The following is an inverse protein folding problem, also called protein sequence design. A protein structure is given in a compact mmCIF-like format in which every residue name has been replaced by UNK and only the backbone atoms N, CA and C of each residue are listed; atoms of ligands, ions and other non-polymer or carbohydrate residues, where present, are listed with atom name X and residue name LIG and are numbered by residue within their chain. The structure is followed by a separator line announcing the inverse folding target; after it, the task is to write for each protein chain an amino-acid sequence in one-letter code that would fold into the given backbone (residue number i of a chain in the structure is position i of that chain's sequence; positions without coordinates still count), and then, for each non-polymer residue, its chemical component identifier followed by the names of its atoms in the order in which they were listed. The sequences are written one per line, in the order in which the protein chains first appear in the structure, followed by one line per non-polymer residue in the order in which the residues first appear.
data_IF_680737641601
#
_entry.id   IF_680737641601
#
_cell.length_a   1.000
_cell.length_b   1.000
_cell.length_c   1.000
_cell.angle_alpha   90.00
_cell.angle_beta   90.00
_cell.angle_gamma   90.00
#
_symmetry.space_group_name_H-M   'P 1'
#
loop_
_entity.id
_entity.type
_entity.pdbx_description
1 polymer ?
#
# COMPACT_ATOMS: atom_id res chain seq x y z
N UNK A 1 -7.51 -31.97 -18.74
CA UNK A 1 -7.04 -31.34 -19.24
C UNK A 1 -7.15 -30.13 -18.60
N UNK A 2 -6.11 -29.63 -18.39
CA UNK A 2 -5.76 -28.31 -17.40
C UNK A 2 -5.20 -27.20 -18.24
N UNK A 3 -5.26 -27.87 -19.99
CA UNK A 3 -4.76 -26.68 -20.53
C UNK A 3 -5.46 -25.62 -21.77
N UNK A 4 -6.65 -24.93 -21.55
CA UNK A 4 -7.62 -24.30 -21.91
C UNK A 4 -7.92 -22.60 -21.02
N UNK A 5 -6.53 -21.94 -20.79
CA UNK A 5 -6.68 -20.49 -20.75
C UNK A 5 -6.08 -19.62 -22.17
N UNK A 6 -7.10 -19.45 -22.43
CA UNK A 6 -6.87 -18.37 -23.84
C UNK A 6 -5.60 -17.01 -23.37
N UNK A 7 -4.81 -16.75 -24.17
CA UNK A 7 -4.30 -15.52 -24.14
C UNK A 7 -4.97 -14.48 -23.58
N UNK A 8 -5.07 -13.57 -22.30
CA UNK A 8 -5.79 -12.69 -21.82
C UNK A 8 -6.36 -12.70 -20.37
N UNK A 9 -6.73 -13.85 -20.03
CA UNK A 9 -7.00 -14.07 -19.02
C UNK A 9 -5.90 -13.52 -17.64
N UNK A 10 -6.57 -13.32 -16.72
CA UNK A 10 -5.72 -13.10 -15.19
C UNK A 10 -5.13 -14.74 -14.84
N UNK A 11 -4.08 -15.05 -15.04
CA UNK A 11 -3.32 -16.35 -14.35
C UNK A 11 -3.63 -16.70 -13.14
N UNK A 12 -4.37 -17.07 -13.29
CA UNK A 12 -5.53 -17.68 -11.40
C UNK A 12 -4.17 -18.35 -10.45
N UNK A 13 -3.63 -17.71 -9.84
CA UNK A 13 -2.39 -18.23 -8.57
C UNK A 13 -2.60 -19.63 -8.32
N UNK A 14 -1.72 -20.93 -8.03
CA UNK A 14 -2.14 -22.27 -7.01
C UNK A 14 -2.79 -22.08 -6.44
N UNK A 15 -3.33 -20.98 -5.29
CA UNK A 15 -4.18 -20.81 -4.46
C UNK A 15 -5.65 -20.59 -4.53
N UNK A 16 -5.86 -19.86 -5.45
CA UNK A 16 -6.68 -19.94 -5.99
C UNK A 16 -7.65 -21.60 -6.38
N UNK A 17 -6.79 -22.03 -7.32
CA UNK A 17 -7.30 -23.23 -8.02
C UNK A 17 -8.24 -24.24 -6.49
N UNK A 18 -6.60 -24.33 -5.83
CA UNK A 18 -6.77 -25.19 -4.61
C UNK A 18 -8.07 -24.78 -3.62
N UNK A 19 -8.29 -23.64 -3.58
CA UNK A 19 -9.51 -23.08 -2.61
C UNK A 19 -11.04 -23.59 -3.60
N UNK A 20 -10.86 -23.27 -4.82
CA UNK A 20 -11.75 -23.70 -5.75
C UNK A 20 -12.52 -25.28 -5.74
N UNK A 21 -11.52 -25.86 -6.32
CA UNK A 21 -11.51 -27.62 -5.92
C UNK A 21 -12.13 -28.27 -4.77
N UNK A 22 -12.17 -27.09 -3.05
CA UNK A 22 -12.32 -27.53 -2.09
C UNK A 22 -13.88 -27.70 -2.01
N UNK A 23 -14.83 -26.95 -2.82
CA UNK A 23 -16.30 -26.56 -2.73
C UNK A 23 -16.67 -26.51 -3.96
N UNK A 24 -17.84 -26.81 -4.69
CA UNK A 24 -18.68 -25.97 -5.72
C UNK A 24 -19.42 -25.21 -5.38
N UNK A 25 -19.07 -24.60 -4.15
CA UNK A 25 -19.84 -22.97 -3.91
C UNK A 25 -18.67 -22.00 -4.13
N UNK A 26 -17.33 -22.47 -4.54
CA UNK A 26 -16.09 -22.04 -4.43
C UNK A 26 -15.85 -22.02 -6.22
N UNK A 27 -16.20 -20.75 -6.09
CA UNK A 27 -16.10 -20.53 -8.23
C UNK A 27 -14.87 -19.65 -8.65
N UNK A 28 -13.95 -19.62 -9.19
CA UNK A 28 -12.89 -18.56 -10.08
C UNK A 28 -13.85 -17.48 -10.35
N UNK A 29 -13.24 -15.87 -10.09
CA UNK A 29 -14.35 -14.91 -10.44
C UNK A 29 -13.87 -14.35 -11.84
N UNK A 30 -14.85 -14.38 -12.85
CA UNK A 30 -14.68 -14.07 -14.16
C UNK A 30 -14.58 -12.88 -14.54
N UNK A 31 -14.23 -11.73 -13.20
CA UNK A 31 -13.90 -10.46 -13.66
C UNK A 31 -13.09 -9.92 -12.72
N UNK A 32 -13.69 -9.48 -11.73
CA UNK A 32 -13.26 -8.56 -10.64
C UNK A 32 -13.32 -9.42 -9.57
N UNK A 33 -11.73 -9.43 -8.77
CA UNK A 33 -11.61 -10.47 -7.71
C UNK A 33 -11.07 -11.39 -8.16
N UNK A 34 -10.21 -12.19 -6.98
CA UNK A 34 -9.79 -13.55 -7.60
C UNK A 34 -10.94 -14.86 -7.02
N UNK A 35 -12.28 -14.72 -6.55
CA UNK A 35 -12.96 -15.97 -6.50
C UNK A 35 -14.17 -15.50 -5.83
N UNK A 36 -15.06 -16.09 -6.37
CA UNK A 36 -16.96 -15.92 -5.97
C UNK A 36 -17.19 -16.94 -4.92
N UNK A 37 -17.30 -16.77 -3.28
CA UNK A 37 -17.81 -17.50 -2.40
C UNK A 37 -19.12 -17.17 -2.26
N UNK A 38 -20.10 -18.30 -2.42
CA UNK A 38 -21.50 -18.26 -1.83
C UNK A 38 -22.50 -16.66 -2.64
N UNK A 39 -21.84 -16.14 -3.74
CA UNK A 39 -22.04 -14.62 -4.21
C UNK A 39 -21.20 -13.51 -3.85
N UNK A 40 -20.08 -13.44 -2.77
CA UNK A 40 -19.22 -12.56 -2.16
C UNK A 40 -18.26 -13.15 -2.85
N UNK A 41 -18.10 -11.76 -3.43
CA UNK A 41 -16.22 -11.74 -4.08
C UNK A 41 -15.58 -11.32 -3.20
N UNK A 42 -14.24 -12.14 -3.84
CA UNK A 42 -12.69 -12.27 -2.38
C UNK A 42 -11.87 -11.76 -3.45
N UNK A 43 -10.96 -11.28 -2.71
CA UNK A 43 -9.77 -10.75 -3.03
C UNK A 43 -8.70 -12.07 -2.10
N UNK A 44 -8.10 -12.64 -2.76
CA UNK A 44 -7.29 -13.91 -2.21
C UNK A 44 -5.79 -13.64 -2.28
N UNK A 45 -5.23 -13.40 -1.02
CA UNK A 45 -3.53 -13.67 -0.70
C UNK A 45 -3.03 -14.54 -0.24
N UNK A 46 -2.14 -15.25 -1.14
CA UNK A 46 -1.40 -16.85 -0.99
C UNK A 46 0.00 -16.16 -0.11
N UNK A 47 0.87 -16.76 0.80
CA UNK A 47 1.81 -16.59 1.12
C UNK A 47 2.72 -17.29 0.17
N UNK A 48 3.53 -16.61 -0.21
CA UNK A 48 4.76 -17.28 -1.30
C UNK A 48 6.54 -17.47 -0.60
N UNK A 49 7.13 -18.03 -0.98
CA UNK A 49 8.50 -18.28 -0.70
C UNK A 49 9.14 -17.60 -0.68
N UNK A 50 8.59 -16.09 -1.25
CA UNK A 50 9.71 -15.08 -1.71
C UNK A 50 9.23 -13.44 -0.91
N UNK A 51 7.94 -13.93 0.05
CA UNK A 51 7.21 -12.83 0.76
C UNK A 51 5.71 -12.61 0.71
N UNK A 52 4.88 -11.80 1.46
CA UNK A 52 3.35 -12.19 1.22
C UNK A 52 2.85 -11.05 -0.34
N UNK A 53 1.69 -10.95 0.18
CA UNK A 53 1.15 -10.64 -1.72
C UNK A 53 1.20 -9.02 -1.04
N UNK A 54 0.67 -8.34 -2.31
CA UNK A 54 0.73 -6.87 -2.12
C UNK A 54 -1.10 -6.41 -2.05
N UNK A 55 -1.31 -5.15 -1.67
CA UNK A 55 -2.50 -4.69 -1.51
C UNK A 55 -2.21 -3.23 -3.20
N UNK A 56 -2.77 -3.68 -4.10
CA UNK A 56 -2.29 -2.86 -5.41
C UNK A 56 -1.00 -3.13 -6.23
N UNK A 57 -1.45 -2.42 -6.90
CA UNK A 57 0.28 -2.70 -8.50
C UNK A 57 0.30 -1.90 -8.86
N UNK A 58 1.40 -1.54 -9.42
CA UNK A 58 2.04 0.00 -10.19
C UNK A 58 1.94 1.24 -8.64
N UNK A 59 2.66 1.84 -9.30
CA UNK A 59 3.08 3.49 -8.88
C UNK A 59 3.06 4.31 -9.53
N UNK A 60 3.17 5.96 -9.58
CA UNK A 60 3.21 6.87 -10.42
C UNK A 60 4.76 6.80 -10.69
N UNK A 61 5.46 6.94 -11.75
CA UNK A 61 6.55 6.89 -12.13
C UNK A 61 7.49 7.73 -11.42
N UNK A 62 8.75 7.46 -11.22
CA UNK A 62 9.40 8.35 -10.28
C UNK A 62 9.68 10.16 -10.45
N UNK A 63 9.74 10.03 -12.16
CA UNK A 63 10.03 11.43 -12.40
C UNK A 63 8.71 12.25 -11.88
N UNK A 64 7.29 11.61 -11.50
CA UNK A 64 6.20 11.93 -11.47
C UNK A 64 6.00 12.85 -10.02
N UNK A 65 6.53 12.02 -8.99
CA UNK A 65 7.24 12.47 -8.00
C UNK A 65 8.10 12.85 -7.75
N UNK A 66 8.84 13.31 -8.22
CA UNK A 66 9.39 14.44 -8.25
C UNK A 66 9.74 15.64 -8.03
N UNK A 67 8.78 15.87 -9.56
CA UNK A 67 8.14 17.07 -10.22
C UNK A 67 6.90 17.16 -8.84
N UNK A 68 6.02 16.58 -8.44
CA UNK A 68 5.21 16.68 -7.07
C UNK A 68 6.19 17.72 -5.97
N UNK A 69 7.25 16.84 -5.31
CA UNK A 69 8.23 17.26 -4.31
C UNK A 69 9.02 18.26 -4.32
N UNK A 70 9.04 18.99 -5.80
CA UNK A 70 10.02 20.08 -6.32
C UNK A 70 9.17 21.13 -5.85
N UNK A 71 7.73 21.52 -5.68
CA UNK A 71 7.14 22.42 -5.07
C UNK A 71 7.53 22.46 -3.46
N UNK A 72 7.81 22.02 -2.99
CA UNK A 72 8.84 21.67 -1.91
C UNK A 72 10.01 21.74 -1.08
N UNK A 73 10.49 22.20 -2.26
CA UNK A 73 11.97 22.40 -2.14
C UNK A 73 12.18 24.24 -1.49
N UNK A 74 11.49 24.65 -1.48
CA UNK A 74 11.89 26.20 -0.90
C UNK A 74 11.26 25.60 1.00
N UNK A 75 11.03 24.92 0.79
CA UNK A 75 10.61 24.10 1.92
C UNK A 75 11.74 23.14 3.19
N UNK A 76 12.54 22.89 2.30
CA UNK A 76 13.03 21.13 2.26
C UNK A 76 13.44 21.06 0.79
N UNK A 77 14.87 21.65 0.71
CA UNK A 77 15.69 21.64 -0.29
C UNK A 77 16.33 20.24 -0.83
N UNK A 78 16.51 19.33 0.25
CA UNK A 78 16.47 18.33 0.46
C UNK A 78 15.90 17.59 -0.18
N UNK A 79 14.25 17.53 -0.32
CA UNK A 79 13.37 16.42 -0.18
C UNK A 79 13.73 15.85 -1.90
N UNK A 80 13.78 16.72 -3.29
CA UNK A 80 14.07 16.04 -4.36
C UNK A 80 15.08 14.75 -4.46
N UNK A 81 16.39 15.56 -3.73
CA UNK A 81 17.78 14.86 -3.80
C UNK A 81 17.17 13.10 -2.77
N UNK A 82 16.19 13.32 -1.65
CA UNK A 82 15.99 12.36 -0.73
C UNK A 82 15.32 11.28 -1.84
N UNK A 83 14.70 11.73 -2.49
CA UNK A 83 14.16 10.89 -3.87
C UNK A 83 14.84 9.91 -4.95
N UNK A 84 16.17 10.71 -5.48
CA UNK A 84 17.24 10.89 -6.23
C UNK A 84 18.45 9.46 -5.83
N UNK A 85 18.65 10.18 -4.42
CA UNK A 85 19.77 9.01 -4.35
C UNK A 85 19.43 8.66 -3.08
N UNK A 86 18.73 9.00 -2.23
CA UNK A 86 18.24 8.33 -1.01
C UNK A 86 18.06 6.88 -0.32
N UNK A 87 17.23 6.55 -1.84
CA UNK A 87 16.50 5.59 -2.06
C UNK A 87 16.80 4.47 -2.73
N UNK A 88 17.95 4.38 -3.22
CA UNK A 88 18.43 3.36 -4.28
C UNK A 88 18.82 2.12 -4.04
N UNK A 89 17.48 0.92 -4.17
CA UNK A 89 17.07 -0.43 -4.08
C UNK A 89 17.38 -1.03 -2.96
N UNK A 90 16.49 0.35 -1.89
CA UNK A 90 15.74 -0.19 -0.82
C UNK A 90 14.03 0.80 -0.83
N UNK A 91 12.98 0.18 -0.24
CA UNK A 91 11.79 0.73 -0.43
C UNK A 91 11.75 1.64 0.96
N UNK A 92 11.75 2.80 0.35
CA UNK A 92 11.93 3.83 1.55
C UNK A 92 10.21 3.69 2.53
N UNK A 93 10.13 2.81 3.87
CA UNK A 93 9.18 2.74 4.62
C UNK A 93 8.79 4.22 5.23
N UNK A 94 7.47 4.49 4.89
CA UNK A 94 6.02 5.51 5.15
C UNK A 94 6.82 5.93 6.74
N UNK A 95 7.08 5.02 7.73
CA UNK A 95 7.65 5.61 8.91
C UNK A 95 8.73 6.26 9.21
N UNK A 96 10.00 5.82 8.21
CA UNK A 96 11.00 6.25 7.96
C UNK A 96 11.35 7.76 7.45
N UNK A 97 10.25 7.79 6.36
CA UNK A 97 10.42 9.10 5.83
C UNK A 97 10.01 10.55 6.75
N UNK A 98 8.51 9.95 7.72
CA UNK A 98 8.08 10.66 8.45
C UNK A 98 9.15 10.59 9.80
N UNK A 99 9.94 9.72 10.22
CA UNK A 99 10.56 10.03 11.49
C UNK A 99 11.96 10.55 11.09
N UNK A 100 12.79 10.12 10.30
CA UNK A 100 14.03 10.79 9.77
C UNK A 100 14.31 11.68 8.95
N UNK A 101 12.98 11.58 8.34
CA UNK A 101 13.29 12.76 7.34
C UNK A 101 12.40 14.39 7.67
N UNK A 102 11.12 13.98 7.41
CA UNK A 102 10.35 15.09 7.47
C UNK A 102 10.21 15.65 8.86
N UNK A 103 10.48 14.81 9.99
CA UNK A 103 10.74 15.49 11.37
C UNK A 103 11.61 16.44 11.71
N UNK A 104 13.05 16.22 10.90
CA UNK A 104 14.01 16.95 10.61
C UNK A 104 14.19 18.18 10.35
N UNK A 105 13.10 18.29 9.24
CA UNK A 105 13.07 19.00 8.26
C UNK A 105 11.75 20.02 8.75
N UNK A 106 10.74 19.30 9.05
CA UNK A 106 9.55 20.21 9.26
C UNK A 106 8.67 19.70 10.51
N UNK A 107 9.47 19.43 11.80
CA UNK A 107 8.93 19.30 12.96
C UNK A 107 7.38 19.93 13.09
N UNK A 108 6.54 18.96 13.84
CA UNK A 108 5.25 19.17 13.74
C UNK A 108 4.73 20.67 14.90
N UNK A 109 4.42 21.35 14.44
CA UNK A 109 3.83 22.16 15.39
C UNK A 109 4.99 23.45 14.94
N UNK A 110 5.92 23.69 14.30
CA UNK A 110 7.33 24.50 13.73
C UNK A 110 6.17 24.97 12.47
N UNK A 111 7.52 26.20 12.19
CA UNK A 111 7.11 27.09 11.06
C UNK A 111 8.71 26.81 9.97
N UNK A 112 8.25 26.35 8.58
CA UNK A 112 9.31 26.64 7.87
C UNK A 112 9.93 27.51 7.94
N UNK A 113 11.31 27.46 7.69
CA UNK A 113 12.41 28.57 6.91
C UNK A 113 11.46 29.67 5.98
N UNK A 114 10.93 28.92 5.07
CA UNK A 114 10.39 29.57 4.00
C UNK A 114 8.54 30.18 4.25
N UNK A 115 8.58 30.10 5.54
CA UNK A 115 7.46 30.25 6.24
C UNK A 115 5.92 29.27 5.96
N UNK A 116 5.24 29.42 6.97
CA UNK A 116 4.01 28.49 6.63
C UNK A 116 4.50 27.48 7.74
N UNK A 117 3.03 27.23 8.30
CA UNK A 117 3.17 25.67 9.29
C UNK A 117 3.47 24.44 8.96
N UNK A 118 4.55 23.67 9.40
CA UNK A 118 5.23 22.49 9.27
C UNK A 118 3.85 21.62 9.48
N UNK A 119 3.14 21.51 9.75
CA UNK A 119 1.61 20.15 10.06
C UNK A 119 1.24 20.69 8.73
N UNK A 120 0.96 21.67 8.65
CA UNK A 120 0.37 22.29 7.06
C UNK A 120 1.06 21.27 5.80
N UNK A 121 2.46 21.57 5.97
CA UNK A 121 3.04 21.49 4.83
C UNK A 121 3.39 20.05 4.79
N UNK A 122 3.70 19.43 5.50
CA UNK A 122 3.67 17.77 5.63
C UNK A 122 2.34 17.25 5.07
N UNK A 123 1.10 17.72 5.63
CA UNK A 123 -0.11 17.08 4.97
C UNK A 123 -0.72 17.47 3.80
N UNK A 124 0.40 18.90 2.97
CA UNK A 124 0.23 18.72 1.26
C UNK A 124 1.19 17.92 0.92
N UNK A 125 2.72 17.59 1.76
CA UNK A 125 3.61 16.93 0.82
C UNK A 125 2.56 15.58 0.70
N UNK A 126 2.00 14.37 1.90
CA UNK A 126 1.77 13.82 1.58
C UNK A 126 0.38 13.47 0.85
N UNK A 127 -0.62 14.79 0.97
CA UNK A 127 -1.68 14.73 0.10
C UNK A 127 -1.20 14.33 -1.41
N UNK A 128 -0.38 15.53 -1.90
CA UNK A 128 -0.20 15.02 -3.30
C UNK A 128 0.87 14.08 -3.70
N UNK A 129 1.43 13.44 -2.70
CA UNK A 129 2.77 12.11 -3.21
C UNK A 129 1.36 11.05 -3.20
N UNK A 130 0.28 11.04 -2.22
CA UNK A 130 -1.04 9.55 -2.16
C UNK A 130 -1.60 10.06 -3.54
N UNK A 131 -2.28 11.36 -3.86
CA UNK A 131 -3.24 11.68 -5.37
C UNK A 131 -2.58 10.95 -6.55
N UNK A 132 -1.07 10.86 -6.53
CA UNK A 132 -0.48 10.22 -7.27
C UNK A 132 -0.89 8.80 -8.27
N UNK A 133 -1.38 8.03 -6.92
CA UNK A 133 -1.62 6.82 -6.71
C UNK A 133 -3.10 6.42 -6.48
N UNK A 134 -3.43 7.06 -5.31
CA UNK A 134 -5.19 6.50 -4.80
C UNK A 134 -5.92 7.41 -5.00
N UNK A 135 -5.69 8.82 -6.23
CA UNK A 135 -6.87 9.70 -6.13
C UNK A 135 -7.68 10.07 -4.55
N UNK A 136 -8.63 11.00 -4.38
CA UNK A 136 -9.46 11.70 -3.73
C UNK A 136 -10.54 10.34 -3.70
N UNK A 137 -11.22 10.37 -2.21
CA UNK A 137 -10.52 10.74 -1.09
C UNK A 137 -9.26 10.44 -0.39
N UNK A 138 -9.12 9.09 -0.80
CA UNK A 138 -8.03 8.67 -0.24
C UNK A 138 -6.65 9.58 -0.26
N UNK A 139 -6.00 9.95 -0.70
CA UNK A 139 -4.84 10.85 -0.77
C UNK A 139 -5.27 11.80 0.39
N UNK A 140 -6.24 12.58 0.41
CA UNK A 140 -6.38 13.44 1.41
C UNK A 140 -6.38 13.33 2.73
N UNK A 141 -7.15 11.96 3.08
CA UNK A 141 -6.97 11.34 4.72
C UNK A 141 -5.40 10.73 4.51
N UNK A 142 -5.26 10.05 3.50
CA UNK A 142 -3.29 9.47 3.92
C UNK A 142 -2.50 11.08 4.35
N UNK A 143 -2.63 11.77 3.34
CA UNK A 143 -2.37 13.20 4.00
C UNK A 143 -2.12 13.90 5.49
N UNK A 144 -3.32 13.65 5.50
CA UNK A 144 -3.79 14.63 6.79
C UNK A 144 -3.03 13.60 7.83
N UNK A 145 -2.68 12.21 7.86
CA UNK A 145 -1.98 11.44 8.70
C UNK A 145 -0.33 11.78 8.56
N UNK A 146 0.04 12.50 7.55
CA UNK A 146 1.62 12.62 7.66
C UNK A 146 1.48 14.62 8.64
N UNK A 147 1.02 15.06 9.22
CA UNK A 147 0.48 15.75 10.05
C UNK A 147 1.12 15.28 11.70
N UNK A 148 0.05 13.77 11.78
CA UNK A 148 0.28 13.67 13.22
C UNK A 148 1.67 13.30 13.63
N UNK A 149 1.82 13.52 15.07
CA UNK A 149 2.88 13.28 16.04
C UNK A 149 3.02 12.00 15.75
N UNK A 150 2.54 11.25 15.73
CA UNK A 150 3.31 9.54 15.76
C UNK A 150 2.53 8.61 14.47
N UNK A 151 4.10 8.69 14.06
CA UNK A 151 4.18 7.89 13.09
C UNK A 151 3.18 6.62 12.74
N UNK A 152 3.08 5.69 13.82
CA UNK A 152 2.10 4.67 14.00
C UNK A 152 0.99 4.83 13.51
N UNK A 153 0.45 6.25 13.74
CA UNK A 153 -1.07 6.49 13.80
C UNK A 153 -0.91 6.77 11.81
N UNK A 154 -0.07 7.94 11.64
CA UNK A 154 0.09 7.78 9.95
C UNK A 154 -0.05 6.53 9.23
N UNK A 155 1.07 5.50 10.00
CA UNK A 155 1.34 4.59 9.19
C UNK A 155 -0.27 3.48 9.13
N UNK A 156 -1.12 3.27 10.11
CA UNK A 156 -1.93 2.67 10.29
C UNK A 156 -3.46 3.12 9.71
N UNK A 157 -3.52 4.81 9.39
CA UNK A 157 -4.33 5.39 8.23
C UNK A 157 -4.37 5.13 6.91
N UNK A 158 -2.76 5.29 6.38
CA UNK A 158 -2.30 4.77 4.99
C UNK A 158 -2.48 3.52 5.05
N UNK A 159 -2.70 2.10 5.95
CA UNK A 159 -2.84 0.70 5.66
C UNK A 159 -4.02 0.49 5.55
N UNK A 160 -5.09 0.97 6.68
CA UNK A 160 -6.30 1.04 6.27
C UNK A 160 -7.26 1.97 4.72
N UNK A 161 -6.48 2.99 4.84
CA UNK A 161 -6.78 3.92 3.24
C UNK A 161 -6.66 2.97 1.78
N UNK A 162 -5.37 2.36 1.83
CA UNK A 162 -4.84 1.58 0.75
C UNK A 162 -5.68 0.31 0.48
N UNK A 163 -6.19 -0.58 1.82
CA UNK A 163 -6.97 -1.49 1.77
C UNK A 163 -8.62 -0.67 1.15
N UNK A 164 -8.86 -0.03 1.29
CA UNK A 164 -10.32 0.54 0.88
C UNK A 164 -10.51 1.06 -0.14
N UNK A 165 -9.10 1.72 -0.88
CA UNK A 165 -8.90 2.01 -2.19
C UNK A 165 -8.89 0.84 -3.28
N UNK A 166 -8.24 -0.25 -2.27
CA UNK A 166 -7.91 -1.62 -3.39
C UNK A 166 -9.15 -2.41 -3.22
N UNK A 167 -10.33 -1.87 -2.41
CA UNK A 167 -11.53 -2.76 -2.71
C UNK A 167 -12.40 -2.24 -3.25
N UNK A 168 -12.19 -0.80 -3.11
CA UNK A 168 -12.76 -0.40 -4.58
C UNK A 168 -12.67 -0.34 -5.76
N UNK A 169 -11.08 -0.30 -5.81
CA UNK A 169 -10.94 -0.34 -7.29
C UNK A 169 -10.76 -1.98 -7.69
N UNK A 170 -10.89 -2.81 -7.42
CA UNK A 170 -10.92 -4.56 -7.61
C UNK A 170 -12.51 -5.05 -6.96
N UNK A 171 -13.29 -4.22 -7.01
CA UNK A 171 -14.55 -4.72 -6.33
C UNK A 171 -14.54 -6.38 -5.64
N UNK A 172 -14.17 -6.56 -4.32
CA UNK A 172 -14.44 -7.38 -3.78
C UNK A 172 -15.19 -6.91 -2.35
N UNK A 173 -15.59 -7.88 -1.38
CA UNK A 173 -16.09 -7.86 -0.34
C UNK A 173 -15.23 -8.08 0.85
N UNK A 174 -14.72 -9.13 0.72
CA UNK A 174 -13.92 -10.04 1.59
C UNK A 174 -12.77 -10.39 0.73
N UNK A 175 -11.40 -10.03 2.17
CA UNK A 175 -10.13 -10.29 1.35
C UNK A 175 -9.62 -11.42 2.41
N UNK A 176 -9.18 -12.03 1.85
CA UNK A 176 -8.59 -13.57 2.59
C UNK A 176 -7.06 -14.08 2.04
N UNK A 177 -6.27 -14.07 3.22
CA UNK A 177 -4.82 -14.09 3.71
C UNK A 177 -4.45 -15.19 3.92
N UNK A 178 -3.97 -16.67 3.18
CA UNK A 178 -3.90 -18.01 3.22
C UNK A 178 -1.67 -17.77 3.55
N UNK A 179 -1.63 -18.53 4.76
CA UNK A 179 -0.38 -19.07 4.72
C UNK A 179 -0.71 -20.62 4.98
N UNK A 180 -0.19 -21.45 3.78
CA UNK A 180 -0.18 -22.83 3.78
C UNK A 180 0.77 -23.26 4.53
N UNK A 181 2.17 -22.48 5.19
CA UNK A 181 3.12 -22.95 6.08
C UNK A 181 2.92 -22.34 7.41
N UNK A 182 2.11 -22.14 7.66
CA UNK A 182 1.15 -21.74 9.41
C UNK A 182 -0.19 -22.26 9.74
N UNK A 183 -0.60 -22.62 8.27
CA UNK A 183 -2.27 -22.96 8.41
C UNK A 183 -2.95 -22.64 8.63
N UNK A 184 -2.89 -20.97 8.75
CA UNK A 184 -3.55 -20.01 8.66
C UNK A 184 -4.96 -19.03 7.65
N UNK A 185 -5.61 -18.93 8.39
CA UNK A 185 -6.50 -17.99 7.27
C UNK A 185 -6.55 -16.97 8.21
N UNK A 186 -6.40 -15.72 7.27
CA UNK A 186 -7.21 -14.59 7.93
C UNK A 186 -8.60 -13.68 7.10
N UNK A 187 -9.12 -13.34 7.70
CA UNK A 187 -10.50 -13.07 6.79
C UNK A 187 -10.56 -11.07 6.99
N UNK A 188 -10.47 -10.37 6.18
CA UNK A 188 -10.25 -8.96 6.36
C UNK A 188 -11.49 -8.45 5.42
N UNK A 189 -12.15 -7.31 6.37
CA UNK A 189 -13.68 -6.87 5.39
C UNK A 189 -13.27 -5.06 5.35
N UNK A 190 -12.37 -4.59 5.69
CA UNK A 190 -12.58 -2.99 6.09
C UNK A 190 -10.70 -3.21 6.08
N UNK A 191 -10.71 -1.54 6.16
CA UNK A 191 -9.40 -0.65 6.11
C UNK A 191 -9.17 -1.17 8.05
N UNK A 192 -9.90 -0.49 9.10
CA UNK A 192 -9.88 -0.65 9.98
C UNK A 192 -8.94 -1.77 10.32
N UNK A 193 -9.75 -2.81 9.74
CA UNK A 193 -9.67 -4.30 10.19
C UNK A 193 -7.99 -4.75 9.98
N UNK A 194 -7.93 -4.38 8.73
CA UNK A 194 -6.60 -4.86 8.38
C UNK A 194 -5.48 -3.43 9.09
N UNK A 195 -5.74 -2.83 9.45
CA UNK A 195 -4.43 -1.93 9.92
C UNK A 195 -4.24 -2.42 11.45
N UNK A 196 -5.32 -2.93 12.12
CA UNK A 196 -5.49 -3.71 13.26
C UNK A 196 -4.79 -5.20 12.85
N UNK A 197 -5.08 -5.84 11.96
CA UNK A 197 -4.36 -7.29 11.85
C UNK A 197 -2.66 -7.05 11.87
N UNK A 198 -2.20 -5.91 11.46
CA UNK A 198 -0.80 -5.02 11.37
C UNK A 198 -0.55 -4.59 12.88
N UNK A 199 -1.18 -4.20 13.21
CA UNK A 199 -1.08 -3.79 14.91
C UNK A 199 -0.96 -4.87 15.84
N UNK A 200 -1.57 -5.84 15.36
CA UNK A 200 -1.34 -6.71 15.97
C UNK A 200 -0.43 -7.80 15.96
N UNK A 201 -0.01 -7.66 14.78
CA UNK A 201 1.53 -8.96 14.18
C UNK A 201 0.24 -10.31 13.67
N UNK A 202 -1.01 -10.07 13.05
CA UNK A 202 -1.15 -11.27 12.42
C UNK A 202 -0.72 -11.14 11.40
N UNK A 203 -0.57 -9.91 10.96
CA UNK A 203 0.10 -9.53 9.33
C UNK A 203 1.39 -8.98 9.24
N UNK A 204 2.42 -9.27 9.51
CA UNK A 204 3.36 -8.63 9.48
C UNK A 204 4.27 -8.24 7.62
N UNK A 205 4.99 -7.50 7.97
CA UNK A 205 6.00 -7.05 6.76
C UNK A 205 6.37 -5.33 6.83
N UNK A 206 6.84 -4.66 5.84
CA UNK A 206 7.12 -3.43 5.65
C UNK A 206 6.18 -2.45 5.70
N UNK A 207 5.39 -2.60 5.99
CA UNK A 207 4.12 -1.52 6.52
C UNK A 207 3.96 -0.72 4.96
N UNK A 208 3.27 0.35 4.98
CA UNK A 208 2.77 1.19 4.02
C UNK A 208 4.19 1.55 3.19
N UNK A 209 5.01 1.36 2.25
CA UNK A 209 6.34 1.96 1.42
C UNK A 209 5.74 2.75 0.31
N UNK A 210 6.65 3.57 0.33
CA UNK A 210 7.52 4.09 -1.35
C UNK A 210 8.27 2.94 -1.55
N UNK A 211 8.38 1.92 -2.81
CA UNK A 211 9.02 1.30 -3.24
C UNK A 211 9.79 2.22 -4.59
N UNK A 212 10.77 2.60 -4.51
CA UNK A 212 11.81 2.28 -5.07
C UNK A 212 12.93 1.16 -5.56
N UNK A 213 12.05 0.47 -6.40
CA UNK A 213 13.35 -0.63 -7.14
C UNK A 213 14.63 -0.18 -7.76
N UNK A 214 15.32 -0.31 -7.35
CA UNK A 214 16.52 -0.14 -8.33
C UNK A 214 17.30 -0.23 -9.43
N UNK A 215 15.98 -1.15 -10.29
CA UNK A 215 15.84 -1.26 -11.90
C UNK A 215 14.71 -0.79 -12.70
N UNK A 216 14.06 -0.13 -11.70
CA UNK A 216 12.94 0.41 -12.33
C UNK A 216 12.47 2.22 -11.97
N UNK A 217 12.23 2.94 -12.85
CA UNK A 217 12.19 4.14 -12.70
C UNK A 217 10.41 4.70 -11.66
N UNK A 218 9.80 3.81 -11.48
CA UNK A 218 8.49 3.29 -10.72
C UNK A 218 8.94 3.59 -9.49
N UNK A 219 8.24 4.49 -8.95
CA UNK A 219 7.81 4.34 -6.99
C UNK A 219 6.42 4.03 -6.77
N UNK A 220 6.28 3.24 -5.93
CA UNK A 220 4.88 2.52 -5.85
C UNK A 220 4.78 3.22 -4.00
N UNK A 221 3.40 4.01 -4.01
CA UNK A 221 3.01 3.14 -2.39
C UNK A 221 1.57 1.98 -2.44
N UNK A 222 2.52 1.22 -1.93
CA UNK A 222 1.89 0.01 -1.59
C UNK A 222 2.15 -0.69 -0.09
N UNK A 223 1.48 -1.52 0.05
CA UNK A 223 1.60 -2.93 0.80
C UNK A 223 1.68 -4.06 0.96
N UNK A 224 3.14 -4.82 1.13
CA UNK A 224 2.82 -6.11 1.74
C UNK A 224 2.37 -6.38 2.93
N UNK A 225 2.03 -7.91 2.63
CA UNK A 225 1.10 -8.55 3.31
C UNK A 225 2.04 -9.99 3.90
N UNK A 226 3.10 -9.78 4.61
CA UNK A 226 4.15 -10.92 4.84
C UNK A 226 3.19 -11.86 6.16
N UNK A 227 3.60 -12.59 5.98
CA UNK A 227 2.82 -13.58 7.10
C UNK A 227 3.75 -13.72 8.36
N UNK A 228 3.43 -13.57 9.47
CA UNK A 228 3.94 -14.23 10.87
C UNK A 228 4.99 -15.14 10.78
#
# INVERSE_FOLDING_TARGET
SLMMYGKGQKRAGAGEFALAMLSPKIKMAAGQGDLVINGVNVELKAETTQGGGRMGSGGPARNDQIKVLQKYAEHIPEIVEYFQEGVTGKSANITSFLTNFLDKYLPIGGTSPAGGNNTQIRQAIGTDIFALTFGQPYAGIMGKAFGQANANVSKNTMIAQNYEWYKAKDDFSLFVVISFKSQRLTMIKNGDEMAEAFANGMLSGGGASFIHSGQSTECFAQMNIPHA
#
